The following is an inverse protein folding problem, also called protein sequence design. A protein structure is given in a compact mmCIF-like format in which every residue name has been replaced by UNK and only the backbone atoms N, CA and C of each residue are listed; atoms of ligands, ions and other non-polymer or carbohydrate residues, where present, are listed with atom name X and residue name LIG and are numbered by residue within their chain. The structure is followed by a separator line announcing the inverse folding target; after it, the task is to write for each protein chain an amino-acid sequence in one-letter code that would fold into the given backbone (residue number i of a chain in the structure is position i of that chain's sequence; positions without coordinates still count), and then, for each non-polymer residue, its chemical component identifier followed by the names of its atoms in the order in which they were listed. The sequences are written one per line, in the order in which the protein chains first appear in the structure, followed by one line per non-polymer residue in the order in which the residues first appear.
data_IF_245222242997
#
_entry.id   IF_245222242997
#
_cell.length_a   1.000
_cell.length_b   1.000
_cell.length_c   1.000
_cell.angle_alpha   90.00
_cell.angle_beta   90.00
_cell.angle_gamma   90.00
#
_symmetry.space_group_name_H-M   'P 1'
#
loop_
_entity.id
_entity.type
_entity.pdbx_description
1 polymer ?
#
# COMPACT_ATOMS: atom_id res chain seq x y z
N UNK A 1 15.17 15.16 4.94
CA UNK A 1 15.20 14.82 4.02
C UNK A 1 14.32 16.36 2.78
N UNK A 2 14.72 17.30 2.38
CA UNK A 2 14.07 17.75 1.50
C UNK A 2 13.62 17.48 0.68
N UNK A 3 12.38 17.35 0.49
CA UNK A 3 11.63 16.55 -1.01
C UNK A 3 12.00 17.47 -2.08
N UNK A 4 12.77 16.73 -3.19
CA UNK A 4 12.69 17.48 -4.47
C UNK A 4 11.66 17.30 -5.24
N UNK A 5 11.28 18.22 -5.93
CA UNK A 5 10.29 18.00 -6.93
C UNK A 5 11.17 17.18 -8.09
N UNK A 6 10.48 16.63 -9.27
CA UNK A 6 10.81 16.34 -10.75
C UNK A 6 10.64 17.01 -11.34
N UNK A 7 11.97 17.11 -12.31
CA UNK A 7 11.93 18.18 -13.27
C UNK A 7 11.93 17.84 -14.51
N UNK A 8 11.58 16.55 -15.22
CA UNK A 8 11.02 16.48 -15.93
C UNK A 8 9.74 15.13 -16.48
N UNK A 9 9.17 15.24 -17.45
CA UNK A 9 8.49 13.76 -17.64
C UNK A 9 8.92 12.46 -17.39
N UNK A 10 10.32 12.35 -18.17
CA UNK A 10 11.06 11.68 -17.89
C UNK A 10 11.79 11.09 -16.94
N UNK A 11 11.82 11.89 -15.95
CA UNK A 11 12.06 11.73 -14.86
C UNK A 11 11.18 11.10 -13.73
N UNK A 12 9.27 11.48 -13.78
CA UNK A 12 8.59 11.22 -13.45
C UNK A 12 8.40 9.71 -14.12
N UNK A 13 8.49 9.34 -14.97
CA UNK A 13 8.33 7.79 -15.55
C UNK A 13 9.29 6.95 -14.80
N UNK A 14 10.57 7.49 -14.77
CA UNK A 14 11.59 6.89 -13.73
C UNK A 14 11.46 6.58 -12.85
N UNK A 15 10.36 7.59 -11.65
CA UNK A 15 10.09 7.48 -10.16
C UNK A 15 9.32 6.49 -10.28
N UNK A 16 7.80 6.90 -11.00
CA UNK A 16 6.84 5.98 -10.96
C UNK A 16 7.00 4.32 -11.21
N UNK A 17 8.33 3.81 -12.40
CA UNK A 17 8.66 2.53 -12.62
C UNK A 17 9.11 1.98 -11.17
N UNK A 18 9.67 2.88 -10.94
CA UNK A 18 10.55 2.71 -9.45
C UNK A 18 9.63 2.14 -8.27
N UNK A 19 8.59 3.26 -8.47
CA UNK A 19 7.94 3.13 -7.02
C UNK A 19 6.63 1.83 -7.54
N UNK A 20 6.29 1.34 -8.85
CA UNK A 20 4.96 0.45 -8.64
C UNK A 20 6.12 -0.69 -8.63
N UNK A 21 7.51 -0.78 -8.97
CA UNK A 21 8.34 -1.93 -8.58
C UNK A 21 8.38 -2.20 -7.10
N UNK A 22 9.01 -1.25 -6.69
CA UNK A 22 9.15 -1.44 -5.04
C UNK A 22 7.65 -1.94 -4.41
N UNK A 23 6.09 -1.15 -4.86
CA UNK A 23 4.96 -1.66 -4.16
C UNK A 23 4.92 -2.54 -4.27
N UNK A 24 5.12 -3.67 -5.93
CA UNK A 24 4.48 -4.76 -6.10
C UNK A 24 5.66 -5.61 -4.86
N UNK A 25 7.00 -5.51 -5.09
CA UNK A 25 7.72 -6.11 -3.50
C UNK A 25 7.38 -6.29 -2.76
N UNK A 26 7.06 -5.45 -2.25
CA UNK A 26 6.20 -5.39 -0.90
C UNK A 26 5.39 -6.06 -0.63
N UNK A 27 4.58 -5.75 -1.51
CA UNK A 27 2.82 -7.09 -1.28
C UNK A 27 2.84 -8.39 -2.01
N UNK A 28 3.65 -8.79 -2.36
CA UNK A 28 4.56 -9.88 -2.75
C UNK A 28 4.84 -10.53 -1.19
N UNK A 29 5.28 -9.63 -0.48
CA UNK A 29 5.66 -9.74 1.14
C UNK A 29 4.10 -10.91 1.74
N UNK A 30 3.05 -10.25 1.25
CA UNK A 30 1.68 -10.51 1.83
C UNK A 30 1.31 -11.81 1.13
N UNK A 31 0.36 -13.37 1.33
CA UNK A 31 0.11 -13.94 1.10
C UNK A 31 -1.14 -13.38 -0.07
N UNK A 32 -1.99 -12.74 0.73
CA UNK A 32 -3.34 -12.16 0.17
C UNK A 32 -2.77 -11.56 -1.15
N UNK A 33 -1.33 -10.67 -1.56
CA UNK A 33 -1.39 -10.70 -2.67
C UNK A 33 -1.02 -10.92 -3.62
N UNK A 34 -0.34 -12.01 -2.97
CA UNK A 34 0.75 -13.13 -3.94
C UNK A 34 -0.60 -13.89 -4.37
N UNK A 35 -1.59 -14.47 -4.35
CA UNK A 35 -2.43 -15.55 -5.08
C UNK A 35 -2.83 -14.41 -5.92
N UNK A 36 -3.01 -12.98 -5.56
CA UNK A 36 -3.69 -11.79 -6.88
C UNK A 36 -3.05 -11.73 -7.60
N UNK A 37 -1.66 -11.89 -7.51
CA UNK A 37 -0.42 -11.32 -8.29
C UNK A 37 -0.36 -12.35 -9.19
N UNK A 38 -0.93 -13.77 -9.36
CA UNK A 38 0.07 -14.80 -9.73
C UNK A 38 0.07 -14.66 -11.68
N UNK A 39 -1.11 -13.69 -12.06
CA UNK A 39 -0.97 -13.95 -13.69
C UNK A 39 -0.74 -12.22 -13.92
N UNK A 40 -0.11 -11.62 -13.05
CA UNK A 40 0.26 -10.49 -13.97
C UNK A 40 1.83 -10.36 -13.97
N UNK A 41 2.25 -10.08 -15.08
CA UNK A 41 3.73 -10.68 -15.66
C UNK A 41 4.71 -9.30 -14.85
N UNK A 42 5.41 -9.71 -13.91
CA UNK A 42 6.05 -8.44 -12.98
C UNK A 42 7.08 -7.83 -13.54
N UNK A 43 7.42 -8.74 -14.74
CA UNK A 43 8.81 -7.64 -15.84
C UNK A 43 8.30 -6.97 -16.36
N UNK A 44 6.80 -6.39 -17.01
CA UNK A 44 5.97 -5.74 -17.57
C UNK A 44 5.24 -4.46 -16.68
N UNK A 45 5.70 -4.25 -15.29
CA UNK A 45 4.82 -3.55 -14.22
C UNK A 45 4.68 -1.75 -15.57
N UNK A 46 5.49 -1.47 -16.11
CA UNK A 46 5.82 -0.26 -17.06
C UNK A 46 4.69 -0.34 -17.77
N UNK A 47 3.95 -1.38 -18.13
CA UNK A 47 3.27 -1.78 -19.76
C UNK A 47 2.04 -1.32 -18.90
N UNK A 48 1.04 -0.12 -19.24
CA UNK A 48 -0.49 0.41 -18.81
C UNK A 48 -1.26 -0.62 -18.65
N UNK A 49 -1.23 -1.88 -19.94
CA UNK A 49 -2.03 -2.64 -19.90
C UNK A 49 -1.76 -3.89 -18.80
N UNK A 50 -0.43 -4.31 -19.05
CA UNK A 50 0.22 -5.67 -17.80
C UNK A 50 -0.58 -4.50 -15.99
N UNK A 51 -0.17 -3.59 -15.86
CA UNK A 51 -0.73 -2.49 -14.66
C UNK A 51 -1.91 -2.87 -14.06
N UNK A 52 -2.81 -2.74 -15.21
CA UNK A 52 -4.27 -2.76 -15.28
C UNK A 52 -5.07 -3.48 -14.60
N UNK A 53 -4.04 -4.93 -15.19
CA UNK A 53 -4.68 -6.54 -14.71
C UNK A 53 -4.28 -6.64 -12.94
N UNK A 54 -3.52 -5.91 -12.49
CA UNK A 54 -3.73 -5.90 -11.16
C UNK A 54 -5.22 -5.66 -10.23
N UNK A 55 -5.26 -6.52 -9.43
CA UNK A 55 -6.60 -6.45 -8.91
C UNK A 55 -7.02 -5.08 -8.35
N UNK A 56 -8.09 -4.58 -8.42
CA UNK A 56 -8.73 -3.57 -7.47
C UNK A 56 -9.03 -3.96 -6.22
N UNK A 57 -8.31 -3.40 -5.32
CA UNK A 57 -8.76 -3.27 -3.75
C UNK A 57 -10.03 -3.00 -3.42
N UNK A 58 -10.50 -2.74 -3.05
CA UNK A 58 -12.41 -2.40 -2.44
C UNK A 58 -12.47 -2.42 -0.97
N UNK A 59 -13.07 -1.70 -0.49
CA UNK A 59 -13.28 -1.60 1.12
C UNK A 59 -13.75 -2.88 1.61
N UNK A 60 -14.99 -3.45 0.44
CA UNK A 60 -15.59 -4.94 0.77
C UNK A 60 -15.30 -5.99 1.20
N UNK A 61 -14.09 -6.24 0.51
CA UNK A 61 -12.91 -6.77 0.04
C UNK A 61 -11.90 -7.25 1.50
N UNK A 62 -11.68 -6.24 2.39
CA UNK A 62 -11.11 -5.62 3.65
C UNK A 62 -11.98 -6.00 4.65
N UNK A 63 -13.09 -5.94 4.45
CA UNK A 63 -14.14 -5.97 5.72
C UNK A 63 -14.53 -7.73 5.69
N UNK A 64 -14.31 -7.86 4.45
CA UNK A 64 -14.90 -9.81 4.81
C UNK A 64 -13.75 -10.48 5.67
N UNK A 65 -12.50 -9.94 5.25
CA UNK A 65 -11.24 -10.25 6.06
C UNK A 65 -11.56 -10.85 7.53
N UNK A 66 -11.42 -11.88 8.02
CA UNK A 66 -11.77 -12.04 9.85
C UNK A 66 -9.95 -11.51 10.36
N UNK A 67 -9.63 -11.34 11.75
CA UNK A 67 -8.87 -10.68 11.97
C UNK A 67 -7.45 -11.63 11.94
N UNK A 68 -7.29 -12.43 12.26
CA UNK A 68 -6.61 -13.73 11.60
C UNK A 68 -6.12 -13.16 10.20
N UNK A 69 -6.56 -13.33 8.90
CA UNK A 69 -6.65 -13.11 7.38
C UNK A 69 -5.83 -11.58 7.59
N UNK A 70 -6.74 -10.82 8.04
CA UNK A 70 -5.77 -9.43 7.97
C UNK A 70 -4.59 -9.29 8.43
N UNK A 71 -4.21 -9.47 9.65
CA UNK A 71 -2.83 -10.11 10.22
C UNK A 71 -2.23 -10.60 9.90
N UNK A 72 -2.28 -11.71 9.36
CA UNK A 72 -1.43 -12.95 8.89
C UNK A 72 -1.26 -13.02 7.51
N UNK A 73 -2.12 -12.79 6.79
CA UNK A 73 -2.32 -12.70 5.35
C UNK A 73 -2.22 -11.54 4.01
N UNK A 74 -2.88 -10.62 5.02
CA UNK A 74 -3.03 -9.26 4.30
C UNK A 74 -2.26 -8.23 4.68
N UNK A 75 -1.61 -8.23 5.66
CA UNK A 75 -0.20 -7.02 6.57
C UNK A 75 1.14 -7.63 5.95
N UNK A 76 1.43 -6.94 5.51
CA UNK A 76 3.21 -7.15 5.10
C UNK A 76 4.19 -7.45 6.29
N UNK A 77 3.55 -6.47 7.44
CA UNK A 77 4.69 -6.95 8.81
C UNK A 77 3.77 -7.30 9.57
N UNK A 78 4.42 -7.93 10.46
CA UNK A 78 3.79 -8.49 11.73
C UNK A 78 3.18 -7.79 12.73
N UNK A 79 1.93 -8.12 13.54
CA UNK A 79 1.37 -7.26 14.48
C UNK A 79 2.04 -6.30 15.50
N UNK A 80 3.21 -7.48 15.79
CA UNK A 80 4.28 -6.71 17.23
C UNK A 80 5.03 -5.44 16.22
N UNK A 81 5.09 -5.19 14.82
CA UNK A 81 5.19 -4.25 14.26
C UNK A 81 4.81 -3.32 14.33
N UNK A 82 3.75 -3.20 14.79
CA UNK A 82 2.47 -2.14 14.42
C UNK A 82 2.72 -1.15 15.61
N UNK A 83 2.78 0.01 15.14
CA UNK A 83 3.21 1.25 16.26
C UNK A 83 1.59 2.13 16.63
N UNK A 84 0.84 2.03 15.80
CA UNK A 84 -0.63 2.60 15.73
C UNK A 84 -1.43 2.09 14.77
N UNK A 85 -2.75 3.01 14.91
CA UNK A 85 -3.73 2.16 13.89
C UNK A 85 -4.61 3.61 14.05
N UNK A 86 -4.57 3.64 12.45
CA UNK A 86 -5.64 4.53 11.91
C UNK A 86 -7.35 4.31 11.86
N UNK A 87 -7.92 4.69 11.72
CA UNK A 87 -9.22 4.47 11.68
C UNK A 87 -10.04 5.40 10.52
N UNK A 88 -10.79 4.63 9.57
CA UNK A 88 -11.65 5.42 8.59
C UNK A 88 -12.81 5.81 9.52
N UNK A 89 -13.29 7.08 8.71
CA UNK A 89 -14.31 7.93 9.29
C UNK A 89 -15.70 7.89 8.30
N UNK A 90 -16.00 6.04 8.36
CA UNK A 90 -16.70 6.01 7.13
C UNK A 90 -18.33 6.17 7.98
N UNK A 91 -18.87 6.56 7.13
CA UNK A 91 -20.75 7.03 7.21
C UNK A 91 -21.20 5.99 7.43
N UNK A 92 -20.78 4.58 6.25
CA UNK A 92 -21.42 3.44 6.20
C UNK A 92 -20.84 2.45 6.74
N UNK A 93 -21.30 1.35 7.74
CA UNK A 93 -20.76 0.09 8.10
C UNK A 93 -19.74 0.37 8.90
N UNK A 94 -18.42 -0.99 9.30
CA UNK A 94 -17.65 -1.08 10.27
C UNK A 94 -16.53 0.45 9.61
N UNK A 95 -15.93 0.60 10.18
CA UNK A 95 -14.62 1.55 10.44
C UNK A 95 -13.74 0.41 9.43
N UNK A 96 -12.77 1.15 8.79
CA UNK A 96 -11.26 -0.01 8.30
C UNK A 96 -10.45 0.55 9.18
N UNK A 97 -9.43 0.00 9.68
CA UNK A 97 -8.00 -0.04 10.38
C UNK A 97 -6.98 0.40 9.59
N UNK A 98 -6.60 1.00 9.69
CA UNK A 98 -4.83 1.21 8.72
C UNK A 98 -3.54 0.74 9.99
N UNK A 99 -3.48 -0.05 10.16
CA UNK A 99 -2.03 -0.39 10.89
C UNK A 99 -0.71 0.25 10.22
N UNK A 100 0.10 1.00 11.11
CA UNK A 100 1.30 1.57 10.99
C UNK A 100 1.98 1.06 11.27
N UNK A 101 3.49 0.94 10.70
CA UNK A 101 4.44 0.63 11.40
C UNK A 101 5.24 2.17 11.80
N UNK A 102 6.44 2.23 12.89
CA UNK A 102 7.61 2.98 13.11
C UNK A 102 7.70 3.61 11.77
N UNK A 103 8.41 2.89 10.87
CA UNK A 103 8.55 3.34 9.75
C UNK A 103 7.31 4.22 8.88
N UNK A 104 6.23 3.66 8.68
CA UNK A 104 5.06 4.83 8.35
C UNK A 104 5.08 5.64 9.09
N UNK A 105 5.37 6.04 10.00
CA UNK A 105 5.02 6.96 11.05
C UNK A 105 6.38 7.87 10.67
N UNK A 106 7.25 7.65 10.04
CA UNK A 106 8.00 8.57 9.53
C UNK A 106 8.04 9.62 8.25
N UNK A 107 6.99 8.36 7.86
CA UNK A 107 6.71 9.03 6.28
C UNK A 107 5.00 9.70 6.31
N UNK A 108 4.38 9.71 7.29
CA UNK A 108 3.11 10.03 7.12
C UNK A 108 3.02 11.38 7.58
N UNK A 109 1.86 11.49 8.12
CA UNK A 109 1.15 13.07 7.65
C UNK A 109 2.00 14.09 8.63
N UNK A 110 3.18 14.32 8.84
CA UNK A 110 4.23 15.56 9.11
C UNK A 110 3.24 16.55 8.97
N UNK A 111 2.72 17.03 7.57
CA UNK A 111 1.94 18.30 7.79
C UNK A 111 1.01 18.36 8.65
N UNK A 112 0.14 17.40 9.27
CA UNK A 112 -0.85 17.47 10.04
C UNK A 112 -0.44 17.87 11.49
N UNK A 113 1.31 18.00 11.63
CA UNK A 113 1.51 18.13 12.95
C UNK A 113 1.88 19.37 12.69
N UNK A 114 2.59 19.99 11.56
CA UNK A 114 3.13 21.20 11.56
C UNK A 114 1.85 21.95 11.15
N UNK A 115 0.58 21.93 11.17
CA UNK A 115 -0.43 22.44 11.36
C UNK A 115 -1.05 22.58 12.57
N UNK A 116 -0.34 22.21 12.95
CA UNK A 116 -0.48 22.97 14.91
C UNK A 116 0.47 23.69 15.37
#
# INVERSE_FOLDING_TARGET
MPLSLPKSRAEIRRIQAERKRHAVEQALRSPFWRSRLEKVRLDRLEDADEWRRIPILDKETLRALSDGQFYNEFCVKPADGIQEYWRSGGVTGQPLFYPRSFRDMEYGPAPSSASL
#
